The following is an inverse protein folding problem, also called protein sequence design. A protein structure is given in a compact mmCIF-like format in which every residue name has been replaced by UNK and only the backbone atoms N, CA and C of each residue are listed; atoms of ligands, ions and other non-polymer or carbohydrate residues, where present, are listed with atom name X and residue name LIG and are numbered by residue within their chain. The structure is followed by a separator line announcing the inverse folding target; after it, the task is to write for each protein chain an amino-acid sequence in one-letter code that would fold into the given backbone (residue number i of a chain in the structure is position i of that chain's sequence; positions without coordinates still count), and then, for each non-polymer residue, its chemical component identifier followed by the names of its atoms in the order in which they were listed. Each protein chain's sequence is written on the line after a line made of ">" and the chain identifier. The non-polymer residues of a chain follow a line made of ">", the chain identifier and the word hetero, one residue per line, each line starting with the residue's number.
data_IF_560740764049
#
_entry.id   IF_560740764049
#
_cell.length_a   1.000
_cell.length_b   1.000
_cell.length_c   1.000
_cell.angle_alpha   90.00
_cell.angle_beta   90.00
_cell.angle_gamma   90.00
#
_symmetry.space_group_name_H-M   'P 1'
#
loop_
_entity.id
_entity.type
_entity.pdbx_description
1 polymer ?
#
# COMPACT_ATOMS: atom_id res chain seq x y z
N UNK A 1 20.73 -14.68 23.91
CA UNK A 1 21.36 -14.22 23.93
C UNK A 1 21.40 -13.19 25.43
N UNK A 2 22.92 -13.19 25.35
CA UNK A 2 23.65 -12.53 26.78
C UNK A 2 23.25 -11.50 27.40
N UNK A 3 23.17 -10.99 28.49
CA UNK A 3 22.62 -9.66 29.14
C UNK A 3 23.24 -8.53 28.59
N UNK A 4 24.56 -8.44 28.36
CA UNK A 4 25.40 -7.20 27.53
C UNK A 4 24.39 -7.15 26.01
N UNK A 5 23.99 -8.31 25.42
CA UNK A 5 23.50 -7.84 23.87
C UNK A 5 22.21 -6.95 24.25
N UNK A 6 21.23 -7.34 24.71
CA UNK A 6 20.02 -6.66 25.31
C UNK A 6 20.40 -5.22 26.02
N UNK A 7 21.18 -4.76 27.24
CA UNK A 7 21.21 -3.92 27.48
C UNK A 7 21.85 -2.66 25.79
N UNK A 8 22.81 -3.28 24.79
CA UNK A 8 22.82 -2.71 24.12
C UNK A 8 22.13 -2.38 23.00
N UNK A 9 21.38 -2.95 23.08
CA UNK A 9 20.01 -3.16 22.00
C UNK A 9 19.00 -1.77 22.89
N UNK A 10 18.74 -2.27 24.29
CA UNK A 10 18.21 -1.05 25.07
C UNK A 10 18.74 0.48 24.75
N UNK A 11 19.90 0.68 24.68
CA UNK A 11 20.98 2.18 24.84
C UNK A 11 20.37 2.67 23.23
N UNK A 12 20.71 1.59 22.23
CA UNK A 12 20.46 2.06 20.42
C UNK A 12 19.05 2.69 20.83
N UNK A 13 17.71 2.18 21.20
CA UNK A 13 16.31 2.38 20.79
C UNK A 13 16.08 3.59 22.17
N UNK A 14 16.97 4.11 22.59
CA UNK A 14 16.68 4.92 23.69
C UNK A 14 16.97 6.37 22.87
N UNK A 15 18.25 6.25 22.71
CA UNK A 15 19.25 7.03 22.12
C UNK A 15 18.01 7.49 20.38
N UNK A 16 17.60 6.52 19.65
CA UNK A 16 16.95 6.91 18.43
C UNK A 16 15.55 7.42 18.54
N UNK A 17 14.98 6.74 19.73
CA UNK A 17 13.68 7.79 20.24
C UNK A 17 14.25 9.44 21.11
N UNK A 18 14.94 9.42 21.57
CA UNK A 18 15.70 10.46 21.89
C UNK A 18 15.79 11.30 20.71
N UNK A 19 16.39 11.11 19.66
CA UNK A 19 16.57 11.82 18.07
C UNK A 19 15.40 12.01 17.89
N UNK A 20 14.83 10.77 17.63
CA UNK A 20 13.18 11.14 17.36
C UNK A 20 12.05 12.56 17.79
N UNK A 21 12.07 12.80 19.37
CA UNK A 21 11.40 13.47 19.63
C UNK A 21 12.12 14.94 19.35
N UNK A 22 13.69 14.95 19.28
CA UNK A 22 14.71 16.03 18.97
C UNK A 22 14.01 16.63 17.49
N UNK A 23 14.29 15.84 16.54
CA UNK A 23 13.94 16.16 14.74
C UNK A 23 13.26 15.59 14.41
N UNK A 24 12.12 14.46 14.41
CA UNK A 24 11.26 14.08 13.56
C UNK A 24 10.36 15.00 13.60
N UNK A 25 9.50 15.84 14.63
CA UNK A 25 8.20 17.17 13.92
C UNK A 25 9.30 18.03 12.92
N UNK A 26 10.31 18.33 13.25
CA UNK A 26 11.01 19.17 12.49
C UNK A 26 11.46 18.43 10.59
N UNK A 27 11.28 17.33 10.90
CA UNK A 27 11.77 16.36 9.70
C UNK A 27 10.63 16.27 8.66
N UNK A 28 9.60 15.94 9.63
CA UNK A 28 8.47 16.08 9.01
C UNK A 28 7.87 16.73 8.61
N UNK A 29 8.21 18.30 9.14
CA UNK A 29 7.89 19.47 8.23
C UNK A 29 8.66 19.76 7.02
N UNK A 30 9.70 19.49 6.85
CA UNK A 30 10.73 19.36 5.84
C UNK A 30 10.29 18.58 4.53
N UNK A 31 9.77 17.78 5.22
CA UNK A 31 9.76 16.03 3.85
C UNK A 31 8.40 16.99 3.48
N UNK A 32 7.46 17.60 3.74
CA UNK A 32 5.74 17.85 3.51
C UNK A 32 6.17 19.13 2.52
N UNK A 33 7.32 19.84 3.01
CA UNK A 33 7.69 21.29 1.99
C UNK A 33 8.59 20.78 1.04
N UNK A 34 9.09 19.50 0.79
CA UNK A 34 10.08 18.71 0.02
C UNK A 34 9.12 18.46 -1.03
N UNK A 35 8.21 17.65 -0.70
CA UNK A 35 7.33 16.70 -1.46
C UNK A 35 6.25 17.83 -2.38
N UNK A 36 5.85 18.84 -1.89
CA UNK A 36 5.01 19.76 -2.29
C UNK A 36 5.98 20.71 -3.54
N UNK A 37 7.16 20.67 -3.03
CA UNK A 37 8.29 21.46 -4.15
C UNK A 37 8.86 20.67 -5.14
N UNK A 38 8.72 19.25 -4.81
CA UNK A 38 9.31 18.27 -6.01
C UNK A 38 7.95 17.09 -6.59
N UNK A 39 6.80 17.96 -6.33
CA UNK A 39 5.45 17.63 -7.14
C UNK A 39 5.32 15.82 -6.77
N UNK A 40 5.91 15.50 -5.68
CA UNK A 40 5.77 14.44 -4.46
C UNK A 40 5.08 13.64 -3.84
N UNK A 41 4.10 12.64 -4.51
CA UNK A 41 2.95 12.11 -3.76
C UNK A 41 3.23 11.58 -2.19
N UNK A 42 3.28 11.68 -1.10
CA UNK A 42 3.24 11.39 0.06
C UNK A 42 2.17 10.37 0.90
N UNK A 43 2.70 9.25 1.37
CA UNK A 43 2.05 8.24 2.29
C UNK A 43 2.43 8.30 3.60
N UNK A 44 1.35 8.29 4.14
CA UNK A 44 1.12 7.86 5.60
C UNK A 44 1.11 6.12 5.57
N UNK A 45 2.01 5.91 7.27
CA UNK A 45 1.76 4.44 7.42
C UNK A 45 1.69 4.33 8.79
N UNK A 46 0.85 3.08 8.96
CA UNK A 46 0.53 3.07 10.32
C UNK A 46 0.11 3.37 10.84
N UNK A 47 -1.12 3.77 10.80
CA UNK A 47 -1.99 5.27 10.80
C UNK A 47 -2.83 4.35 11.48
N UNK A 48 -3.03 4.30 13.34
CA UNK A 48 -3.55 3.54 14.11
C UNK A 48 -4.97 4.22 14.78
N UNK A 49 -4.99 5.67 14.63
CA UNK A 49 -6.21 6.09 15.42
C UNK A 49 -6.35 7.06 14.66
N UNK A 50 -7.98 7.97 14.83
CA UNK A 50 -8.43 9.10 14.01
C UNK A 50 -7.79 9.85 14.09
N UNK A 51 -6.76 10.48 15.10
CA UNK A 51 -5.57 11.85 15.09
C UNK A 51 -4.71 11.65 14.18
N UNK A 52 -3.88 10.22 13.80
CA UNK A 52 -3.25 9.66 13.07
C UNK A 52 -4.06 10.50 11.55
N UNK A 53 -4.77 9.81 11.62
CA UNK A 53 -5.73 10.03 10.17
C UNK A 53 -5.48 11.56 10.43
N UNK A 54 -5.96 12.04 10.71
CA UNK A 54 -6.35 13.93 10.88
C UNK A 54 -5.19 14.70 10.87
N UNK A 55 -3.93 14.14 11.15
CA UNK A 55 -2.99 14.84 10.92
C UNK A 55 -2.27 14.42 9.95
N UNK A 56 -2.49 13.59 8.84
CA UNK A 56 -1.94 12.98 7.57
C UNK A 56 -2.71 13.77 6.68
N UNK A 57 -4.39 14.08 6.72
CA UNK A 57 -5.05 14.67 6.35
C UNK A 57 -4.75 16.05 6.47
N UNK A 58 -4.71 16.71 7.44
CA UNK A 58 -3.77 17.96 7.55
C UNK A 58 -2.88 18.55 6.63
N UNK A 59 -1.82 17.53 6.73
CA UNK A 59 -0.63 17.79 5.89
C UNK A 59 -0.31 17.17 4.41
N UNK A 60 -2.06 17.07 3.94
CA UNK A 60 -2.14 17.27 2.34
C UNK A 60 -1.90 15.52 2.00
N UNK A 61 -1.90 14.91 2.94
CA UNK A 61 -1.21 13.24 2.32
C UNK A 61 -3.04 12.89 2.21
N UNK A 62 -2.98 12.24 0.82
CA UNK A 62 -4.21 11.24 0.23
C UNK A 62 -3.86 9.83 -0.19
N UNK A 63 -3.04 9.59 1.11
CA UNK A 63 -2.83 8.10 0.41
C UNK A 63 -2.14 7.40 1.74
N UNK A 64 -2.68 6.52 2.31
CA UNK A 64 -2.26 5.61 3.95
C UNK A 64 -2.09 3.88 3.40
N UNK A 65 -0.84 3.77 4.04
CA UNK A 65 0.03 2.87 3.94
C UNK A 65 -0.05 1.68 5.60
N UNK A 66 -0.63 0.67 5.29
CA UNK A 66 -1.10 0.07 6.45
C UNK A 66 -1.83 0.53 7.25
N UNK A 67 -3.16 0.84 7.35
CA UNK A 67 -4.06 1.74 8.88
C UNK A 67 -4.03 0.01 9.22
N UNK A 68 -3.26 0.08 10.66
CA UNK A 68 -3.68 -0.84 11.57
C UNK A 68 -4.84 -1.21 12.31
N UNK A 69 -5.75 -0.38 12.16
CA UNK A 69 -6.98 -0.61 12.52
C UNK A 69 -7.96 -0.15 11.95
N UNK A 70 -9.16 -1.11 11.69
CA UNK A 70 -10.72 -0.44 11.15
C UNK A 70 -10.94 0.69 11.25
N UNK A 71 -10.80 1.58 12.74
CA UNK A 71 -11.60 3.11 12.84
C UNK A 71 -10.54 3.65 12.33
N UNK A 72 -9.07 3.58 12.07
CA UNK A 72 -8.30 4.26 11.34
C UNK A 72 -8.57 4.30 9.65
N UNK A 73 -8.74 2.94 8.80
CA UNK A 73 -8.77 2.94 8.17
C UNK A 73 -10.26 3.39 7.64
N UNK A 74 -11.42 3.35 8.36
CA UNK A 74 -12.89 3.83 8.34
C UNK A 74 -12.68 5.47 7.98
N UNK A 75 -11.69 6.08 8.81
CA UNK A 75 -11.75 7.26 9.01
C UNK A 75 -10.69 7.81 7.69
N UNK A 76 -10.06 7.01 7.31
CA UNK A 76 -9.11 7.29 5.82
C UNK A 76 -10.38 7.26 4.98
N UNK A 77 -11.02 6.47 5.15
CA UNK A 77 -12.06 6.65 3.49
C UNK A 77 -13.24 7.57 3.59
N UNK A 78 -13.65 7.92 4.82
CA UNK A 78 -14.54 9.32 5.43
C UNK A 78 -13.65 10.78 5.20
N UNK A 79 -12.40 10.17 4.91
CA UNK A 79 -11.71 11.76 4.82
C UNK A 79 -10.96 11.59 3.15
N UNK A 80 -11.10 10.49 2.72
CA UNK A 80 -10.87 10.78 1.30
C UNK A 80 -9.09 10.39 0.92
N UNK A 81 -8.90 9.73 2.01
CA UNK A 81 -7.60 9.19 1.11
C UNK A 81 -7.56 7.69 0.98
N UNK A 82 -7.39 7.35 0.18
CA UNK A 82 -6.57 5.83 -0.81
C UNK A 82 -6.02 4.67 0.70
N UNK A 83 -6.65 3.59 0.68
CA UNK A 83 -5.94 2.63 1.52
C UNK A 83 -4.75 1.97 0.73
N UNK A 84 -4.02 1.87 1.23
CA UNK A 84 -3.35 0.61 0.69
C UNK A 84 -2.68 -0.68 1.65
N UNK A 85 -3.01 -1.84 0.84
CA UNK A 85 -2.54 -3.02 2.30
C UNK A 85 -1.55 -3.68 1.28
N UNK A 86 -0.88 -4.86 2.12
CA UNK A 86 0.10 -5.60 1.41
C UNK A 86 -0.41 -6.76 0.53
N UNK A 87 -0.36 -7.35 -0.34
CA UNK A 87 -0.46 -8.66 -0.84
C UNK A 87 -0.26 -9.80 -0.12
N UNK A 88 0.85 -9.86 0.59
CA UNK A 88 0.86 -11.25 1.31
C UNK A 88 0.20 -11.34 2.81
N UNK A 89 -0.58 -10.00 3.34
CA UNK A 89 -1.21 -9.69 4.22
C UNK A 89 -2.17 -10.91 3.50
N UNK A 90 -3.43 -10.61 2.69
CA UNK A 90 -4.39 -11.32 1.77
C UNK A 90 -3.97 -12.78 1.37
N UNK A 91 -3.08 -13.00 0.95
CA UNK A 91 -2.43 -14.36 0.59
C UNK A 91 -2.24 -14.72 1.82
N UNK A 92 -2.42 -14.89 2.81
CA UNK A 92 -1.88 -15.49 4.12
C UNK A 92 -2.95 -15.27 4.70
N UNK A 93 -3.77 -14.78 4.71
CA UNK A 93 -5.18 -14.74 5.53
C UNK A 93 -5.68 -13.46 6.66
N UNK A 94 -4.01 -12.88 7.02
CA UNK A 94 -3.83 -11.80 8.16
C UNK A 94 -2.52 -11.45 8.42
N UNK A 95 -2.78 -10.49 9.43
CA UNK A 95 -1.58 -9.67 9.89
C UNK A 95 -0.57 -10.43 10.72
N UNK A 96 0.43 -10.48 10.50
CA UNK A 96 1.48 -10.80 11.28
C UNK A 96 1.39 -10.36 13.20
N UNK A 97 1.30 -8.70 12.98
CA UNK A 97 1.37 -7.97 13.90
C UNK A 97 0.17 -8.01 14.84
N UNK A 98 -1.35 -8.81 14.49
CA UNK A 98 -2.51 -8.52 14.89
C UNK A 98 -3.31 -7.23 14.28
N UNK A 99 -2.60 -6.53 13.16
CA UNK A 99 -3.34 -5.25 12.93
C UNK A 99 -4.52 -6.06 11.95
N UNK A 100 -5.09 -4.71 11.34
CA UNK A 100 -6.71 -5.22 10.88
C UNK A 100 -6.52 -5.98 9.47
N UNK A 101 -6.67 -6.92 8.78
CA UNK A 101 -6.36 -7.82 7.83
C UNK A 101 -6.97 -7.09 6.62
N UNK A 102 -6.24 -7.59 5.57
CA UNK A 102 -6.46 -7.13 4.09
C UNK A 102 -8.12 -7.44 3.33
N UNK A 103 -8.65 -8.56 4.29
CA UNK A 103 -9.82 -9.15 4.02
C UNK A 103 -10.70 -8.70 4.54
N UNK A 104 -10.36 -7.86 5.79
CA UNK A 104 -11.42 -7.20 6.67
C UNK A 104 -11.99 -5.74 5.91
N UNK A 105 -10.89 -5.20 5.43
CA UNK A 105 -11.17 -4.19 5.16
C UNK A 105 -11.59 -4.12 2.96
N UNK A 106 -11.72 -5.52 3.00
CA UNK A 106 -12.21 -5.41 1.53
C UNK A 106 -13.57 -5.71 1.54
N UNK A 107 -14.15 -6.74 2.38
CA UNK A 107 -15.21 -7.30 2.71
C UNK A 107 -16.37 -5.66 3.40
N UNK A 108 -15.12 -4.57 3.93
CA UNK A 108 -16.23 -2.98 4.29
C UNK A 108 -16.17 -2.20 3.30
N UNK A 109 -15.47 -2.21 1.73
CA UNK A 109 -15.05 -1.73 0.83
C UNK A 109 -14.29 -0.45 0.91
N UNK A 110 -13.19 -0.89 2.00
CA UNK A 110 -12.34 0.27 2.34
C UNK A 110 -11.07 0.60 1.61
N UNK A 111 -10.40 -1.12 1.01
CA UNK A 111 -9.38 -1.27 0.54
C UNK A 111 -9.20 -0.57 -1.02
N UNK A 112 -8.60 0.34 -1.30
CA UNK A 112 -8.34 0.90 -2.50
C UNK A 112 -7.05 0.26 -3.31
N UNK A 113 -5.94 0.25 -2.77
CA UNK A 113 -4.80 -0.27 -3.45
C UNK A 113 -4.04 -1.90 -2.90
N UNK A 114 -3.62 -2.75 -3.58
CA UNK A 114 -2.98 -3.43 -3.18
C UNK A 114 -0.88 -3.88 -3.41
N UNK A 115 -0.54 -3.46 -2.47
CA UNK A 115 1.58 -3.55 -2.96
C UNK A 115 1.76 -5.32 -3.10
N UNK A 116 2.97 -4.79 -3.74
CA UNK A 116 3.47 -6.46 -3.63
C UNK A 116 4.26 -6.45 -2.22
N UNK A 117 4.29 -5.65 -1.41
CA UNK A 117 5.30 -5.39 -0.24
C UNK A 117 6.68 -6.23 0.12
N UNK A 118 7.15 -7.23 0.84
CA UNK A 118 8.11 -7.62 0.48
C UNK A 118 7.94 -9.18 -0.26
N UNK A 119 6.73 -9.78 -0.86
CA UNK A 119 6.96 -10.88 -1.50
C UNK A 119 6.41 -10.60 -3.04
N UNK A 120 6.65 -10.07 -3.91
CA UNK A 120 6.74 -9.67 -5.49
C UNK A 120 5.65 -10.74 -6.19
N UNK A 121 6.01 -11.59 -6.02
CA UNK A 121 4.93 -13.63 -6.48
C UNK A 121 3.23 -13.33 -5.39
N UNK A 122 3.56 -12.08 -5.14
CA UNK A 122 2.08 -12.27 -3.95
C UNK A 122 0.93 -11.05 -4.58
N UNK A 123 1.34 -10.38 -5.25
CA UNK A 123 0.68 -9.20 -6.03
C UNK A 123 -0.15 -9.67 -6.52
N UNK A 124 -0.32 -10.67 -7.61
CA UNK A 124 -1.22 -10.64 -9.04
C UNK A 124 -2.04 -11.84 -8.22
N UNK A 125 -1.14 -12.90 -7.55
CA UNK A 125 -2.18 -14.06 -6.58
C UNK A 125 -3.05 -13.19 -5.91
N UNK A 126 -2.66 -12.47 -5.15
CA UNK A 126 -3.91 -11.38 -3.57
C UNK A 126 -5.29 -10.94 -5.25
N UNK A 127 -4.81 -10.46 -5.87
CA UNK A 127 -5.84 -9.73 -6.76
C UNK A 127 -6.78 -10.85 -7.35
N UNK A 128 -5.92 -11.72 -7.68
CA UNK A 128 -6.92 -12.93 -8.45
C UNK A 128 -7.99 -13.53 -6.91
N UNK A 129 -7.48 -13.70 -6.58
CA UNK A 129 -8.05 -14.12 -4.87
C UNK A 129 -9.42 -13.54 -4.47
N UNK A 130 -8.76 -12.08 -4.59
CA UNK A 130 -9.77 -10.87 -4.03
C UNK A 130 -10.87 -11.20 -5.14
N UNK A 131 -10.33 -10.79 -6.43
CA UNK A 131 -11.16 -10.95 -7.70
C UNK A 131 -12.13 -11.91 -7.78
N UNK A 132 -12.08 -13.09 -7.69
CA UNK A 132 -13.05 -14.52 -7.33
C UNK A 132 -14.25 -14.26 -6.59
N UNK A 133 -13.22 -14.36 -5.00
CA UNK A 133 -13.87 -14.33 -3.63
C UNK A 133 -15.24 -13.30 -4.30
N UNK A 134 -14.75 -11.90 -4.75
CA UNK A 134 -15.87 -10.95 -4.26
C UNK A 134 -16.91 -10.89 -5.73
N UNK A 135 -16.75 -11.97 -6.29
CA UNK A 135 -16.94 -11.78 -7.68
C UNK A 135 -17.00 -10.62 -8.81
N UNK A 136 -15.92 -9.96 -8.36
CA UNK A 136 -15.28 -9.03 -9.28
C UNK A 136 -14.19 -8.93 -9.18
N UNK A 137 -13.64 -9.45 -10.24
CA UNK A 137 -11.91 -9.06 -11.03
C UNK A 137 -11.94 -7.46 -11.57
N UNK A 138 -12.61 -7.18 -12.69
CA UNK A 138 -12.32 -5.85 -12.79
C UNK A 138 -12.18 -5.00 -11.52
N UNK A 139 -12.64 -4.63 -10.02
CA UNK A 139 -12.52 -3.94 -9.65
C UNK A 139 -11.13 -4.49 -8.91
N UNK A 140 -11.01 -6.05 -8.40
CA UNK A 140 -9.40 -6.22 -7.44
C UNK A 140 -8.14 -5.83 -8.81
N UNK A 141 -8.58 -6.41 -9.84
CA UNK A 141 -7.20 -6.05 -10.89
C UNK A 141 -6.83 -4.42 -11.20
N UNK A 142 -8.37 -3.47 -10.75
CA UNK A 142 -7.99 -1.73 -10.68
C UNK A 142 -6.83 -1.64 -9.51
N UNK A 143 -7.25 -2.70 -8.32
CA UNK A 143 -5.96 -2.57 -7.11
C UNK A 143 -4.39 -2.53 -7.39
N UNK A 144 -4.59 -3.62 -8.39
CA UNK A 144 -3.10 -3.18 -8.37
C UNK A 144 -2.78 -2.34 -9.75
N UNK A 145 -3.65 -2.04 -10.75
CA UNK A 145 -3.45 -1.18 -11.96
C UNK A 145 -3.79 -0.01 -12.18
N UNK A 146 -5.42 0.44 -12.27
CA UNK A 146 -5.21 1.50 -12.41
C UNK A 146 -5.39 3.07 -11.28
N UNK A 147 -5.91 1.96 -9.62
CA UNK A 147 -6.18 2.72 -8.89
C UNK A 147 -4.54 3.31 -8.54
N UNK A 148 -3.29 2.45 -8.11
CA UNK A 148 -1.99 3.46 -7.90
C UNK A 148 -2.11 3.66 -8.42
N UNK A 149 -1.83 3.95 -10.41
CA UNK A 149 -1.94 5.17 -11.07
C UNK A 149 -2.27 6.14 -10.92
N UNK A 150 -3.26 6.26 -10.59
CA UNK A 150 -4.10 7.46 -10.90
C UNK A 150 -3.78 8.02 -9.08
N UNK A 151 -3.61 7.20 -8.02
CA UNK A 151 -2.89 8.09 -6.68
C UNK A 151 -1.46 9.17 -6.85
N UNK A 152 -0.82 8.43 -7.72
CA UNK A 152 0.85 8.55 -7.67
C UNK A 152 1.11 9.49 -8.86
N UNK A 153 -0.56 9.70 -9.69
CA UNK A 153 -0.39 10.94 -10.95
C UNK A 153 0.43 10.31 -12.42
N UNK A 154 0.55 8.58 -12.58
CA UNK A 154 0.92 8.32 -13.94
C UNK A 154 -0.04 7.98 -14.64
N UNK A 155 -0.03 9.06 -14.94
CA UNK A 155 -1.56 9.19 -15.94
C UNK A 155 -1.47 8.22 -17.59
N UNK A 156 -0.06 8.02 -18.04
CA UNK A 156 0.28 7.40 -19.18
C UNK A 156 -0.04 5.77 -19.36
N UNK A 157 -0.65 5.06 -17.99
CA UNK A 157 -0.57 3.22 -17.91
C UNK A 157 -1.77 3.63 -16.83
N UNK A 158 -2.03 2.12 -16.53
CA UNK A 158 -2.62 1.55 -15.50
C UNK A 158 -4.10 0.84 -15.97
N UNK A 159 -4.44 1.00 -17.62
CA UNK A 159 -5.24 0.84 -18.31
C UNK A 159 -5.21 0.32 -19.51
N UNK A 160 -6.33 -0.54 -20.37
CA UNK A 160 -5.86 -0.60 -21.34
C UNK A 160 -6.69 0.13 -22.59
N UNK A 161 -6.07 1.47 -23.01
CA UNK A 161 -7.07 2.57 -23.68
C UNK A 161 -5.51 2.94 -24.46
N UNK A 162 -6.58 3.05 -25.87
CA UNK A 162 -5.65 3.86 -27.03
C UNK A 162 -5.16 5.30 -26.42
N UNK A 163 -3.67 5.05 -26.48
CA UNK A 163 -3.18 6.55 -26.51
C UNK A 163 -2.01 6.09 -25.07
N UNK A 164 -1.98 5.19 -24.48
CA UNK A 164 -1.52 4.93 -22.83
C UNK A 164 -0.49 3.66 -23.58
N UNK A 165 0.60 3.72 -22.57
CA UNK A 165 1.88 2.68 -22.89
C UNK A 165 1.05 1.47 -22.53
N UNK A 166 1.73 0.50 -23.74
CA UNK A 166 1.44 -0.50 -23.51
C UNK A 166 2.02 -1.67 -23.02
N UNK A 167 1.80 -1.52 -21.31
CA UNK A 167 2.46 -2.14 -20.00
C UNK A 167 1.34 -2.83 -19.88
N UNK A 168 1.33 -4.42 -20.32
CA UNK A 168 0.55 -5.27 -20.74
C UNK A 168 1.13 -6.88 -19.72
N UNK A 169 0.59 -6.95 -19.09
CA UNK A 169 0.59 -8.43 -18.85
C UNK A 169 -0.55 -9.75 -18.92
N UNK A 170 -0.25 -10.99 -19.92
CA UNK A 170 -0.98 -12.01 -20.23
C UNK A 170 -1.04 -13.11 -18.87
N UNK A 171 -2.08 -13.00 -18.55
CA UNK A 171 -2.38 -14.29 -17.47
C UNK A 171 -3.61 -15.47 -18.37
N UNK A 172 -3.53 -16.83 -17.52
CA UNK A 172 -4.43 -17.70 -17.10
C UNK A 172 -4.93 -17.97 -15.76
N UNK A 173 -5.85 -18.40 -15.58
CA UNK A 173 -6.44 -18.61 -14.07
C UNK A 173 -6.48 -20.07 -14.14
N UNK A 174 -5.55 -20.50 -13.60
CA UNK A 174 -5.83 -22.05 -13.43
C UNK A 174 -5.88 -22.67 -11.76
N UNK A 175 -7.23 -23.93 -11.32
CA UNK A 175 -7.39 -23.53 -10.26
C UNK A 175 -7.57 -22.70 -9.41
N UNK A 176 -7.93 -21.62 -9.43
CA UNK A 176 -8.45 -19.95 -9.02
C UNK A 176 -6.25 -19.49 -8.51
N UNK A 177 -5.70 -20.05 -8.98
CA UNK A 177 -4.00 -19.93 -9.63
C UNK A 177 -4.09 -18.45 -10.66
N UNK A 178 -3.01 -17.80 -10.62
CA UNK A 178 -2.77 -16.97 -11.53
C UNK A 178 -1.38 -17.74 -12.55
N UNK A 179 -1.07 -17.63 -13.77
CA UNK A 179 -0.32 -18.41 -14.21
C UNK A 179 -0.31 -17.19 -15.38
N UNK A 180 1.12 -16.01 -15.10
CA UNK A 180 1.45 -15.33 -15.55
C UNK A 180 2.48 -15.97 -17.40
N UNK A 181 1.84 -15.50 -18.46
CA UNK A 181 1.99 -16.03 -20.06
C UNK A 181 3.03 -15.38 -20.74
N UNK A 182 2.46 -13.71 -20.88
CA UNK A 182 3.47 -13.00 -20.88
C UNK A 182 3.69 -11.60 -20.22
N UNK A 183 4.59 -10.64 -20.51
CA UNK A 183 4.69 -9.46 -20.40
C UNK A 183 5.12 -8.74 -21.08
N UNK A 184 4.79 -7.70 -21.45
CA UNK A 184 5.29 -5.95 -22.03
C UNK A 184 5.33 -5.21 -21.29
N UNK A 185 6.15 -4.14 -21.79
CA UNK A 185 6.75 -3.23 -21.15
C UNK A 185 7.20 -2.15 -22.90
N UNK A 186 6.20 -0.91 -22.60
CA UNK A 186 6.23 0.22 -23.93
C UNK A 186 5.53 -1.10 -25.19
N UNK A 187 5.26 -1.87 -25.09
CA UNK A 187 4.73 -2.72 -26.20
C UNK A 187 5.44 -3.46 -26.42
N UNK A 188 6.76 -3.86 -26.01
CA UNK A 188 8.46 -4.86 -26.10
C UNK A 188 8.07 -5.96 -25.22
N UNK A 189 7.80 -7.10 -26.10
CA UNK A 189 7.53 -8.68 -24.86
C UNK A 189 9.55 -8.59 -24.29
N UNK A 190 9.20 -9.03 -22.65
CA UNK A 190 10.38 -8.91 -22.02
C UNK A 190 10.22 -10.40 -21.35
N UNK A 191 9.04 -10.76 -20.69
CA UNK A 191 8.50 -12.29 -20.61
C UNK A 191 7.64 -13.07 -20.90
#
# INVERSE_FOLDING_TARGET
>A
HTPIRRQRQMCIRDSLKDLQKMFGKKHKIETIKFSKRLNAVLASHDDTTISDVEESCSQGINLAEFPTTLEAATKCKSSNIKIIMGAPNLVRGGSHSGNVSAQSLIDKDLLDILSSDYVPSSLMMAAIMWGIKSNNLPKSIAAVTANPCKVTGLNDRGMIKEGLKADLVRLSIKKDLPIIRKVWASGREVA
#
